data_IF_104168348671
#
_entry.id   IF_104168348671
#
_cell.length_a   1.000
_cell.length_b   1.000
_cell.length_c   1.000
_cell.angle_alpha   90.00
_cell.angle_beta   90.00
_cell.angle_gamma   90.00
#
_symmetry.space_group_name_H-M   'P 1'
#
loop_
_entity.id
_entity.type
_entity.pdbx_description
1 polymer ?
#
# COMPACT_ATOMS: atom_id res chain seq x y z
N UNK A 1 12.40 -11.20 7.72
CA UNK A 1 12.27 -9.60 7.72
C UNK A 1 11.01 -9.20 8.53
N UNK A 2 9.46 -10.59 8.65
CA UNK A 2 8.67 -10.92 8.99
C UNK A 2 8.69 -10.60 11.34
N UNK A 3 9.22 -11.46 11.47
CA UNK A 3 9.59 -11.61 13.04
C UNK A 3 9.80 -10.74 13.38
N UNK A 4 11.06 -9.69 12.88
CA UNK A 4 11.56 -8.49 13.49
C UNK A 4 10.64 -7.48 13.11
N UNK A 5 9.49 -7.32 12.19
CA UNK A 5 8.50 -6.45 12.13
C UNK A 5 7.77 -6.48 13.23
N UNK A 6 6.92 -7.73 13.53
CA UNK A 6 6.40 -8.44 14.25
C UNK A 6 6.55 -7.42 15.70
N UNK A 7 8.01 -7.83 15.95
CA UNK A 7 9.21 -7.72 17.50
C UNK A 7 8.80 -6.06 18.02
N UNK A 8 9.22 -5.41 16.59
CA UNK A 8 9.20 -4.06 16.46
C UNK A 8 7.54 -3.50 17.01
N UNK A 9 6.70 -3.67 16.26
CA UNK A 9 5.49 -3.08 16.46
C UNK A 9 5.04 -3.22 17.74
N UNK A 10 5.18 -4.96 18.68
CA UNK A 10 4.96 -5.35 19.66
C UNK A 10 5.73 -4.61 20.96
N UNK A 11 6.92 -3.98 20.34
CA UNK A 11 7.91 -2.80 21.26
C UNK A 11 7.27 -1.79 21.16
N UNK A 12 7.03 -0.85 20.41
CA UNK A 12 6.07 0.31 20.20
C UNK A 12 4.32 0.46 20.60
N UNK A 13 3.81 -0.63 20.42
CA UNK A 13 2.09 -0.88 20.92
C UNK A 13 1.93 -1.43 22.06
N UNK A 14 3.07 -2.52 22.42
CA UNK A 14 2.43 -3.38 23.38
C UNK A 14 1.75 -4.35 23.84
N UNK A 15 1.25 -4.54 22.15
CA UNK A 15 0.31 -5.46 21.94
C UNK A 15 0.77 -6.80 21.46
N UNK A 16 0.32 -7.67 22.09
CA UNK A 16 0.82 -9.03 21.40
C UNK A 16 0.72 -9.54 19.97
N UNK A 17 0.70 -9.53 18.85
CA UNK A 17 0.90 -9.83 17.26
C UNK A 17 1.09 -11.02 16.79
N UNK A 18 0.98 -11.93 17.91
CA UNK A 18 0.90 -13.03 17.39
C UNK A 18 0.04 -13.95 16.43
N UNK A 19 -1.07 -13.40 16.25
CA UNK A 19 -1.69 -13.52 15.18
C UNK A 19 -1.38 -12.28 13.68
N UNK A 20 -1.20 -11.67 13.64
CA UNK A 20 -0.76 -10.66 12.46
C UNK A 20 -0.06 -11.04 11.37
N UNK A 21 -0.96 -11.73 10.46
CA UNK A 21 -1.03 -11.88 9.68
C UNK A 21 -0.62 -10.60 8.45
N UNK A 22 0.32 -10.30 8.20
CA UNK A 22 1.48 -9.24 6.88
C UNK A 22 0.41 -9.48 5.80
N UNK A 23 -0.04 -10.58 5.64
CA UNK A 23 -1.01 -10.23 4.59
C UNK A 23 -2.35 -9.45 4.65
N UNK A 24 -2.91 -9.31 5.85
CA UNK A 24 -4.11 -8.40 6.32
C UNK A 24 -3.68 -6.73 6.07
N UNK A 25 -2.52 -6.47 6.11
CA UNK A 25 -1.98 -4.90 6.22
C UNK A 25 -2.40 -4.25 5.03
N UNK A 26 -2.65 -5.30 3.33
CA UNK A 26 -3.09 -4.97 2.74
C UNK A 26 -4.47 -5.63 2.06
N UNK A 27 -4.80 -4.09 1.16
CA UNK A 27 -6.32 -4.57 0.79
C UNK A 27 -6.21 -5.69 -0.07
N UNK A 28 -5.33 -6.24 -0.74
CA UNK A 28 -5.45 -7.05 -1.84
C UNK A 28 -3.70 -8.37 -1.35
N UNK A 29 -4.62 -9.36 -1.14
CA UNK A 29 -3.59 -10.61 -0.51
C UNK A 29 -3.02 -10.70 -1.62
N UNK A 30 -1.62 -11.98 -1.54
CA UNK A 30 -1.31 -12.66 -2.54
C UNK A 30 -0.82 -11.95 -4.14
N UNK A 31 -0.06 -10.74 -3.44
CA UNK A 31 0.66 -9.76 -4.73
C UNK A 31 1.91 -10.39 -4.86
N UNK A 32 2.29 -11.01 -6.26
CA UNK A 32 2.90 -11.40 -6.53
C UNK A 32 3.99 -10.07 -7.07
N UNK A 33 5.39 -9.61 -6.23
CA UNK A 33 6.39 -8.73 -6.40
C UNK A 33 7.05 -9.08 -7.24
N UNK A 34 7.17 -8.67 -9.18
CA UNK A 34 8.08 -9.47 -10.08
C UNK A 34 9.67 -8.98 -9.46
N UNK A 35 10.48 -9.60 -10.34
CA UNK A 35 12.09 -9.77 -9.42
C UNK A 35 12.79 -8.61 -10.13
N UNK A 36 13.25 -7.73 -9.40
CA UNK A 36 14.43 -6.32 -9.66
C UNK A 36 12.74 -5.31 -9.27
N UNK A 37 11.59 -5.31 -8.67
CA UNK A 37 10.68 -4.27 -8.64
C UNK A 37 11.62 -3.30 -7.77
N UNK A 38 11.18 -2.47 -8.28
CA UNK A 38 11.81 -0.97 -6.97
C UNK A 38 10.66 0.18 -7.08
N UNK A 39 10.12 0.02 -6.22
CA UNK A 39 9.19 1.79 -5.87
C UNK A 39 9.79 2.62 -5.69
N UNK A 40 9.15 3.65 -7.08
CA UNK A 40 9.90 5.11 -7.05
C UNK A 40 9.76 5.47 -5.78
N UNK A 41 10.08 6.81 -5.43
CA UNK A 41 9.77 7.63 -4.18
C UNK A 41 8.76 8.79 -5.25
N UNK A 42 7.63 8.84 -4.51
CA UNK A 42 6.33 9.66 -4.86
C UNK A 42 5.57 10.83 -3.90
N UNK A 43 5.36 11.91 -3.81
CA UNK A 43 4.97 13.11 -3.17
C UNK A 43 3.22 12.52 -2.83
N UNK A 44 3.59 12.23 -1.29
CA UNK A 44 2.07 11.85 -1.03
C UNK A 44 1.04 12.58 -1.72
N UNK A 45 0.32 12.12 -1.60
CA UNK A 45 -1.34 12.73 -2.54
C UNK A 45 -1.40 14.19 -1.29
N UNK A 46 -1.45 15.46 -1.98
CA UNK A 46 -2.02 16.86 -1.26
C UNK A 46 -3.51 16.50 -1.40
N UNK A 47 -4.53 16.45 -0.45
CA UNK A 47 -5.30 16.63 -0.37
C UNK A 47 -6.45 17.34 -1.07
N UNK A 48 -6.24 18.49 -1.82
CA UNK A 48 -6.40 19.66 -2.73
C UNK A 48 -6.51 19.01 -4.02
N UNK A 49 -5.39 17.84 -4.59
CA UNK A 49 -5.64 17.07 -5.67
C UNK A 49 -7.02 16.60 -6.42
N UNK A 50 -7.29 16.55 -7.61
CA UNK A 50 -8.20 16.29 -8.14
C UNK A 50 -7.51 14.93 -8.07
N UNK A 51 -9.27 14.01 -7.63
CA UNK A 51 -8.88 12.33 -7.52
C UNK A 51 -8.47 11.68 -9.24
N UNK A 52 -9.40 11.75 -10.11
CA UNK A 52 -8.72 11.63 -11.75
C UNK A 52 -7.26 11.84 -11.96
N UNK A 53 -6.84 13.24 -11.39
CA UNK A 53 -5.34 13.69 -11.73
C UNK A 53 -4.46 12.93 -11.08
N UNK A 54 -4.67 12.69 -9.21
CA UNK A 54 -3.98 11.39 -8.76
C UNK A 54 -3.43 10.16 -9.31
N UNK A 55 -4.52 9.42 -9.48
CA UNK A 55 -4.23 8.50 -10.19
C UNK A 55 -3.32 8.15 -11.73
N UNK A 56 -3.77 9.50 -12.37
CA UNK A 56 -3.18 9.21 -13.92
C UNK A 56 -1.82 9.54 -13.53
N UNK A 57 -1.24 10.96 -12.03
CA UNK A 57 -0.10 10.80 -12.18
C UNK A 57 1.41 9.57 -11.38
N UNK A 58 0.08 9.31 -10.42
CA UNK A 58 0.45 7.99 -9.56
C UNK A 58 0.69 6.92 -10.64
N UNK A 59 0.04 6.41 -11.36
CA UNK A 59 0.13 5.58 -13.44
C UNK A 59 1.40 5.66 -13.54
N UNK A 60 1.62 7.20 -14.03
CA UNK A 60 2.68 7.78 -15.36
C UNK A 60 4.01 7.70 -14.40
N UNK A 61 4.47 8.35 -13.12
CA UNK A 61 5.09 8.69 -12.55
C UNK A 61 5.91 7.32 -11.45
N UNK A 62 4.88 6.66 -11.02
CA UNK A 62 5.73 5.72 -10.36
C UNK A 62 5.42 4.47 -10.57
N UNK A 63 4.60 4.49 -11.45
CA UNK A 63 3.73 2.79 -11.77
C UNK A 63 4.44 2.63 -13.63
N UNK A 64 4.85 3.68 -14.13
CA UNK A 64 5.37 3.70 -15.52
C UNK A 64 5.62 2.17 -16.17
N UNK A 65 6.75 1.90 -15.28
CA UNK A 65 7.74 0.67 -15.80
C UNK A 65 6.10 -0.81 -15.20
N UNK A 66 5.67 -0.82 -14.83
CA UNK A 66 5.11 -1.20 -14.42
C UNK A 66 3.41 -1.37 -14.48
N UNK A 67 2.81 -0.85 -15.30
CA UNK A 67 1.66 -0.27 -15.68
C UNK A 67 0.39 -1.51 -16.12
N UNK A 68 1.53 -2.68 -16.53
CA UNK A 68 0.53 -3.90 -17.01
C UNK A 68 -0.15 -5.12 -15.16
N UNK A 69 0.84 -4.69 -14.11
CA UNK A 69 0.45 -5.61 -12.85
C UNK A 69 -0.35 -4.69 -11.74
N UNK A 70 -1.81 -4.86 -12.61
CA UNK A 70 -2.98 -4.03 -11.70
C UNK A 70 -2.64 -4.78 -10.29
N UNK A 71 -2.73 -5.86 -9.60
CA UNK A 71 -2.54 -6.23 -7.88
C UNK A 71 -1.30 -5.61 -7.80
N UNK A 72 -0.52 -5.24 -8.04
CA UNK A 72 1.10 -4.68 -7.78
C UNK A 72 0.66 -3.07 -8.06
N UNK A 73 -0.30 -2.76 -8.73
CA UNK A 73 -0.85 -1.26 -8.79
C UNK A 73 -1.70 -0.79 -7.56
N UNK A 74 -2.81 -1.85 -7.01
CA UNK A 74 -3.51 -1.75 -5.47
C UNK A 74 -3.06 -1.41 -5.15
N UNK A 75 -1.99 -2.68 -4.80
CA UNK A 75 -1.38 -2.66 -3.74
C UNK A 75 -0.49 -1.66 -2.86
N UNK A 76 0.34 -0.89 -4.08
CA UNK A 76 1.35 -0.01 -3.46
C UNK A 76 0.44 1.13 -3.60
N UNK A 77 -1.25 1.42 -3.74
CA UNK A 77 -1.60 2.81 -4.39
C UNK A 77 -1.55 3.31 -2.71
N UNK A 78 -1.62 2.70 -1.98
CA UNK A 78 -1.93 2.81 -0.38
C UNK A 78 -1.00 4.16 -0.14
N UNK A 79 0.63 3.60 -0.67
CA UNK A 79 1.77 4.68 -0.17
C UNK A 79 1.42 5.79 -1.26
N UNK A 80 0.60 6.31 -2.16
CA UNK A 80 0.10 7.31 -2.44
C UNK A 80 -0.11 8.04 -1.90
N UNK A 81 -0.47 7.46 -0.64
CA UNK A 81 -2.35 8.40 0.15
C UNK A 81 -1.37 8.88 1.64
N UNK A 82 -2.43 10.11 1.49
CA UNK A 82 -1.99 10.78 2.88
C UNK A 82 -2.80 10.10 3.92
N UNK A 83 -2.62 10.16 5.53
CA UNK A 83 -3.02 9.64 6.49
C UNK A 83 -4.89 9.65 6.31
N UNK A 84 -5.89 10.88 6.18
CA UNK A 84 -7.26 11.03 6.24
C UNK A 84 -7.56 9.88 5.12
N UNK A 85 -7.10 10.00 3.83
CA UNK A 85 -7.52 8.84 2.16
C UNK A 85 -6.79 7.62 2.58
N UNK A 86 -5.91 7.63 3.16
CA UNK A 86 -5.47 6.19 3.31
C UNK A 86 -5.87 5.73 4.34
N UNK A 87 -6.83 6.55 5.58
CA UNK A 87 -7.68 5.76 6.66
C UNK A 87 -8.41 5.37 6.05
N UNK A 88 -9.64 6.21 4.90
CA UNK A 88 -10.42 5.66 4.14
C UNK A 88 -10.35 4.87 3.26
N UNK A 89 -9.29 4.55 2.44
CA UNK A 89 -9.05 3.38 1.64
C UNK A 89 -9.05 2.14 2.36
N UNK A 90 -7.99 2.27 3.55
CA UNK A 90 -8.09 0.65 4.22
C UNK A 90 -9.71 0.05 4.60
N UNK A 91 -10.31 1.00 4.97
CA UNK A 91 -11.55 1.15 5.47
C UNK A 91 -12.55 0.23 4.61
N UNK A 92 -12.50 0.66 3.04
CA UNK A 92 -13.16 0.03 2.22
C UNK A 92 -12.83 -1.76 2.44
N UNK A 93 -14.34 -2.09 2.38
CA UNK A 93 -14.39 -3.62 2.34
C UNK A 93 -13.61 -4.32 1.70
N UNK A 94 -12.42 -5.51 2.32
CA UNK A 94 -11.37 -5.82 1.40
C UNK A 94 -12.45 -6.99 0.31
N UNK A 95 -12.45 -6.42 -0.55
CA UNK A 95 -13.42 -7.71 -1.55
C UNK A 95 -13.40 -8.76 -1.59
N UNK A 96 -13.84 -9.70 -1.41
CA UNK A 96 -13.87 -11.25 -1.90
C UNK A 96 -13.62 -10.95 -3.47
N UNK A 97 -12.44 -11.05 -3.95
CA UNK A 97 -12.51 -11.80 -5.45
C UNK A 97 -12.16 -12.60 -5.70
#
# INVERSE_FOLDING_TARGET
MRQLFEERLKAIEGADYSDFNVANLFLIPNVVIPPKFKLSEFDKHKRNTCPKNHLTMYYKKKMASHAHYDKLLIHFFQESLTRAVLKWYMSLKRGCV
#
